data_IF_103140750581
#
_entry.id   IF_103140750581
#
_cell.length_a   1.000
_cell.length_b   1.000
_cell.length_c   1.000
_cell.angle_alpha   90.00
_cell.angle_beta   90.00
_cell.angle_gamma   90.00
#
_symmetry.space_group_name_H-M   'P 1'
#
loop_
_entity.id
_entity.type
_entity.pdbx_description
1 polymer ?
#
# COMPACT_ATOMS: atom_id res chain seq x y z
N UNK A 1 -23.28 34.90 -25.89
CA UNK A 1 -23.04 33.29 -26.63
C UNK A 1 -22.20 32.51 -26.06
N UNK A 2 -20.75 33.40 -24.89
CA UNK A 2 -20.24 32.17 -24.71
C UNK A 2 -20.84 31.44 -23.10
N UNK A 3 -21.72 31.75 -22.36
CA UNK A 3 -22.85 31.15 -21.54
C UNK A 3 -23.71 29.95 -21.80
N UNK A 4 -23.84 30.52 -23.17
CA UNK A 4 -24.76 29.55 -24.10
C UNK A 4 -24.14 28.62 -24.35
N UNK A 5 -23.08 28.60 -24.98
CA UNK A 5 -22.02 27.54 -24.91
C UNK A 5 -21.40 26.88 -24.33
N UNK A 6 -21.32 27.25 -22.79
CA UNK A 6 -21.24 26.58 -21.47
C UNK A 6 -22.10 25.45 -20.74
N UNK A 7 -23.75 26.34 -21.32
CA UNK A 7 -24.53 25.23 -20.55
C UNK A 7 -24.90 23.99 -21.12
N UNK A 8 -24.91 24.27 -22.72
CA UNK A 8 -24.38 23.58 -23.90
C UNK A 8 -23.71 22.52 -23.93
N UNK A 9 -22.71 22.60 -23.33
CA UNK A 9 -21.39 21.89 -23.25
C UNK A 9 -21.33 21.12 -22.04
N UNK A 10 -21.65 21.94 -20.81
CA UNK A 10 -21.90 21.31 -19.80
C UNK A 10 -23.28 20.28 -19.51
N UNK A 11 -24.34 20.22 -20.44
CA UNK A 11 -25.36 19.26 -20.55
C UNK A 11 -25.01 18.19 -21.41
N UNK A 12 -24.46 18.70 -22.96
CA UNK A 12 -23.90 17.40 -23.65
C UNK A 12 -23.02 16.41 -22.64
N UNK A 13 -21.61 17.21 -21.51
CA UNK A 13 -21.08 16.44 -20.93
C UNK A 13 -21.75 15.60 -20.33
N UNK A 14 -22.94 15.84 -19.40
CA UNK A 14 -24.03 15.44 -18.19
C UNK A 14 -24.49 14.14 -18.99
N UNK A 15 -24.83 14.30 -20.53
CA UNK A 15 -25.68 13.28 -21.34
C UNK A 15 -24.74 12.22 -21.75
N UNK A 16 -23.35 12.15 -21.77
CA UNK A 16 -22.30 11.58 -22.33
C UNK A 16 -21.81 11.70 -24.02
N UNK A 17 -22.73 12.71 -24.00
CA UNK A 17 -22.01 13.36 -25.53
C UNK A 17 -20.35 14.10 -25.61
N UNK A 18 -19.95 13.48 -25.42
CA UNK A 18 -18.11 14.05 -25.54
C UNK A 18 -18.14 14.81 -26.28
N UNK A 19 -18.23 14.31 -27.79
CA UNK A 19 -18.01 15.10 -29.06
C UNK A 19 -18.41 16.20 -29.08
N UNK A 20 -20.07 16.93 -28.67
CA UNK A 20 -20.58 17.63 -28.29
C UNK A 20 -20.17 18.22 -27.38
N UNK A 21 -19.80 18.19 -26.12
CA UNK A 21 -19.15 18.35 -25.11
C UNK A 21 -17.48 19.20 -25.46
N UNK A 22 -17.02 18.96 -26.23
CA UNK A 22 -15.69 19.47 -26.59
C UNK A 22 -16.15 20.65 -27.18
N UNK A 23 -17.18 20.39 -28.38
CA UNK A 23 -17.00 21.67 -29.14
C UNK A 23 -17.40 22.77 -28.41
N UNK A 24 -18.66 22.34 -27.67
CA UNK A 24 -19.31 23.59 -27.52
C UNK A 24 -18.73 23.83 -25.82
N UNK A 25 -17.95 23.43 -25.23
CA UNK A 25 -16.94 24.03 -24.55
C UNK A 25 -15.62 24.94 -25.06
N UNK A 26 -15.03 24.24 -26.04
CA UNK A 26 -13.80 24.87 -26.74
C UNK A 26 -14.22 26.56 -27.38
N UNK A 27 -16.05 26.49 -27.31
CA UNK A 27 -15.96 28.23 -27.81
C UNK A 27 -16.18 28.66 -26.47
N UNK A 28 -16.49 28.61 -25.16
CA UNK A 28 -16.44 29.53 -24.34
C UNK A 28 -15.24 30.36 -23.85
N UNK A 29 -14.16 29.88 -24.48
CA UNK A 29 -13.09 30.48 -24.04
C UNK A 29 -12.45 30.76 -25.01
N UNK A 30 -12.04 32.41 -25.25
CA UNK A 30 -11.19 32.82 -26.47
C UNK A 30 -9.52 32.42 -26.03
N UNK A 31 -8.55 32.61 -27.14
CA UNK A 31 -7.26 32.45 -27.10
C UNK A 31 -6.65 33.25 -26.00
N UNK A 32 -6.02 32.76 -24.96
CA UNK A 32 -5.15 33.46 -23.92
C UNK A 32 -6.58 33.39 -22.88
N UNK A 33 -7.65 33.49 -22.65
CA UNK A 33 -8.38 33.54 -21.23
C UNK A 33 -8.37 32.40 -20.58
N UNK A 34 -8.50 32.29 -19.30
CA UNK A 34 -8.63 30.83 -18.59
C UNK A 34 -9.63 30.84 -17.89
N UNK A 35 -9.83 29.42 -18.05
CA UNK A 35 -11.32 28.40 -17.14
C UNK A 35 -11.37 27.76 -16.88
N UNK A 36 -10.57 27.63 -15.41
CA UNK A 36 -9.63 26.31 -14.98
C UNK A 36 -10.86 24.91 -15.26
N UNK A 37 -12.29 25.48 -14.92
CA UNK A 37 -13.70 24.55 -14.96
C UNK A 37 -13.76 23.96 -16.23
N UNK A 38 -13.72 25.08 -17.66
CA UNK A 38 -14.04 24.33 -18.62
C UNK A 38 -12.93 23.50 -19.07
N UNK A 39 -11.73 24.13 -18.74
CA UNK A 39 -10.52 23.17 -18.62
C UNK A 39 -10.22 21.94 -18.21
N UNK A 40 -10.82 21.73 -17.24
CA UNK A 40 -10.95 20.24 -16.55
C UNK A 40 -11.80 19.55 -17.40
N UNK A 41 -13.16 20.09 -17.73
CA UNK A 41 -14.27 19.83 -18.20
C UNK A 41 -13.93 18.92 -19.49
N UNK A 42 -13.07 19.75 -20.28
CA UNK A 42 -12.83 19.37 -22.07
C UNK A 42 -11.78 18.51 -21.57
N UNK A 43 -10.38 18.25 -20.63
CA UNK A 43 -9.97 17.63 -20.72
C UNK A 43 -10.75 16.28 -19.97
N UNK A 44 -11.46 15.92 -19.33
CA UNK A 44 -12.44 14.50 -19.06
C UNK A 44 -12.97 14.35 -20.31
N UNK A 45 -13.69 14.68 -21.03
CA UNK A 45 -14.37 14.70 -22.40
C UNK A 45 -13.39 13.78 -23.41
N UNK A 46 -11.63 14.78 -23.58
CA UNK A 46 -10.85 14.45 -24.40
C UNK A 46 -10.56 12.58 -23.94
N UNK A 47 -10.75 12.66 -22.21
CA UNK A 47 -9.65 11.27 -22.05
C UNK A 47 -11.52 9.84 -22.60
N UNK A 48 -12.41 10.84 -22.85
CA UNK A 48 -13.84 9.67 -23.10
C UNK A 48 -13.77 9.43 -24.43
N UNK A 49 -13.21 10.10 -25.45
CA UNK A 49 -12.89 10.03 -26.07
C UNK A 49 -11.36 9.37 -26.75
N UNK A 50 -10.69 9.58 -25.98
CA UNK A 50 -9.47 8.56 -26.05
C UNK A 50 -8.58 9.19 -26.77
N UNK A 51 -9.12 10.69 -26.92
CA UNK A 51 -7.80 12.04 -27.35
C UNK A 51 -6.78 12.25 -25.98
N UNK A 52 -5.74 11.25 -25.60
CA UNK A 52 -5.00 11.60 -24.20
C UNK A 52 -4.27 12.33 -24.31
N UNK A 53 -3.77 12.93 -25.33
CA UNK A 53 -2.81 14.00 -25.45
C UNK A 53 -3.41 15.38 -25.48
N UNK A 54 -4.62 15.36 -26.00
CA UNK A 54 -5.31 16.50 -25.74
C UNK A 54 -5.66 16.54 -24.06
N UNK A 55 -6.71 15.79 -24.06
CA UNK A 55 -6.80 15.79 -22.59
C UNK A 55 -5.30 15.92 -21.43
N UNK A 56 -4.65 15.79 -21.28
CA UNK A 56 -2.98 16.17 -20.51
C UNK A 56 -2.92 17.48 -21.14
N UNK A 57 -3.14 18.16 -22.43
CA UNK A 57 -3.05 19.74 -22.38
C UNK A 57 -4.35 20.35 -21.72
N UNK A 58 -5.44 20.05 -21.75
CA UNK A 58 -6.70 20.57 -21.53
C UNK A 58 -6.49 20.74 -19.62
N UNK A 59 -5.97 19.50 -19.21
CA UNK A 59 -5.59 19.75 -17.88
C UNK A 59 -4.74 20.23 -17.33
N UNK A 60 -3.52 20.21 -18.48
CA UNK A 60 -2.41 21.65 -17.97
C UNK A 60 -2.98 22.99 -17.69
N UNK A 61 -4.05 23.56 -19.00
CA UNK A 61 -4.23 24.54 -19.28
C UNK A 61 -5.27 24.72 -17.77
N UNK A 62 -6.35 23.79 -17.49
CA UNK A 62 -6.87 23.89 -16.25
C UNK A 62 -6.07 24.39 -15.36
N UNK A 63 -4.40 23.88 -14.76
CA UNK A 63 -3.81 24.31 -13.80
C UNK A 63 -3.01 25.39 -13.62
N UNK A 64 -2.86 26.26 -14.96
CA UNK A 64 -2.93 27.53 -15.21
C UNK A 64 -3.77 28.46 -14.40
N UNK A 65 -4.77 28.17 -14.40
CA UNK A 65 -5.90 28.84 -13.37
C UNK A 65 -5.96 28.26 -12.12
N UNK A 66 -4.98 29.62 -11.33
CA UNK A 66 -4.71 28.73 -10.22
C UNK A 66 -5.80 29.12 -9.20
N UNK A 67 -7.41 30.04 -9.48
CA UNK A 67 -8.28 30.27 -9.23
C UNK A 67 -8.98 29.39 -8.89
N UNK A 68 -8.75 28.00 -9.78
CA UNK A 68 -9.80 27.29 -9.57
C UNK A 68 -9.65 25.73 -8.62
N UNK A 69 -8.17 25.46 -8.23
CA UNK A 69 -7.62 24.90 -7.53
C UNK A 69 -7.70 23.57 -7.97
N UNK A 70 -7.98 22.65 -6.92
CA UNK A 70 -8.11 21.15 -7.60
C UNK A 70 -6.48 20.50 -7.90
N UNK A 71 -5.30 21.20 -7.34
CA UNK A 71 -4.26 20.85 -8.04
C UNK A 71 -3.93 19.44 -8.12
N UNK A 72 -3.76 18.92 -6.74
CA UNK A 72 -3.47 17.31 -6.97
C UNK A 72 -4.71 16.43 -7.87
N UNK A 73 -6.12 16.64 -8.02
CA UNK A 73 -6.93 15.79 -8.70
C UNK A 73 -6.62 16.27 -10.10
N UNK A 74 -6.58 17.63 -11.14
CA UNK A 74 -5.77 17.90 -11.86
C UNK A 74 -4.77 17.09 -12.85
N UNK A 75 -3.36 17.30 -11.33
CA UNK A 75 -2.37 16.42 -11.96
C UNK A 75 -1.98 14.92 -11.67
N UNK A 76 -3.59 14.55 -10.94
CA UNK A 76 -3.67 12.67 -11.09
C UNK A 76 -4.13 12.90 -12.29
N UNK A 77 -5.33 13.77 -12.52
CA UNK A 77 -5.88 13.71 -13.96
C UNK A 77 -5.09 13.27 -15.00
N UNK A 78 -4.24 14.64 -15.41
CA UNK A 78 -3.08 14.99 -16.56
C UNK A 78 -2.19 13.38 -16.30
N UNK A 79 -1.49 13.37 -15.03
CA UNK A 79 -0.85 12.14 -14.98
C UNK A 79 -1.44 11.02 -15.67
N UNK A 80 -2.76 10.31 -15.12
CA UNK A 80 -3.85 9.30 -16.11
C UNK A 80 -3.75 9.40 -17.69
N UNK A 81 -4.13 10.62 -17.75
CA UNK A 81 -4.00 11.30 -19.76
C UNK A 81 -2.65 10.79 -20.33
N UNK A 82 -1.66 11.23 -19.61
CA UNK A 82 0.09 10.66 -20.08
C UNK A 82 0.29 9.57 -20.24
N UNK A 83 -0.19 8.62 -19.40
CA UNK A 83 -0.01 7.18 -19.00
C UNK A 83 -0.76 6.50 -19.96
N UNK A 84 -2.23 6.91 -20.72
CA UNK A 84 -3.25 6.44 -21.11
C UNK A 84 -2.08 6.43 -22.86
N UNK A 85 -1.41 7.63 -23.12
CA UNK A 85 -0.92 8.03 -23.97
C UNK A 85 0.44 7.57 -24.69
N UNK A 86 0.74 6.90 -23.74
CA UNK A 86 2.20 5.94 -23.59
C UNK A 86 3.16 6.89 -23.03
N UNK A 87 3.19 8.54 -22.63
CA UNK A 87 4.37 9.17 -22.10
C UNK A 87 4.52 8.57 -20.35
N UNK A 88 4.68 7.34 -20.14
CA UNK A 88 4.67 6.93 -18.84
C UNK A 88 5.66 7.88 -18.19
N UNK A 89 6.70 8.29 -17.89
CA UNK A 89 8.04 8.83 -17.47
C UNK A 89 7.35 10.31 -16.86
N UNK A 90 6.89 11.17 -18.24
CA UNK A 90 6.06 12.20 -17.66
C UNK A 90 4.70 12.39 -16.82
N UNK A 91 4.12 11.13 -16.63
CA UNK A 91 2.65 10.48 -16.30
C UNK A 91 3.61 10.72 -14.45
N UNK A 92 4.45 9.94 -14.74
CA UNK A 92 5.11 9.64 -12.98
C UNK A 92 5.96 11.10 -12.44
N UNK A 93 6.65 12.12 -13.05
CA UNK A 93 7.13 13.09 -13.06
C UNK A 93 5.54 13.92 -12.62
N UNK A 94 4.01 14.22 -13.06
CA UNK A 94 3.16 14.90 -12.58
C UNK A 94 2.60 13.98 -11.24
N UNK A 95 1.94 12.60 -11.55
CA UNK A 95 1.61 12.18 -10.53
C UNK A 95 1.98 11.99 -9.29
N UNK A 96 3.97 12.49 -9.34
CA UNK A 96 4.76 12.49 -8.24
C UNK A 96 4.55 13.64 -7.40
N UNK A 97 4.21 14.95 -8.36
CA UNK A 97 3.48 16.49 -7.78
C UNK A 97 2.49 16.19 -7.04
N UNK A 98 1.35 15.49 -7.92
CA UNK A 98 -0.01 15.35 -6.97
C UNK A 98 0.27 14.89 -5.47
N UNK A 99 1.11 13.70 -5.20
CA UNK A 99 0.91 13.19 -4.32
C UNK A 99 1.65 13.81 -2.81
N UNK A 100 2.70 15.17 -3.43
CA UNK A 100 3.37 15.97 -2.55
C UNK A 100 1.92 17.13 -2.13
N UNK A 101 1.29 17.04 -3.04
CA UNK A 101 -0.19 18.17 -2.98
C UNK A 101 -0.33 18.15 -1.32
N UNK A 102 -0.23 18.70 -0.39
CA UNK A 102 -1.54 18.10 1.35
C UNK A 102 -2.49 18.79 1.01
N UNK A 103 -3.15 19.79 -0.07
CA UNK A 103 -4.38 19.68 -0.10
C UNK A 103 -5.32 18.75 -0.94
N UNK A 104 -4.55 17.60 -1.10
CA UNK A 104 -4.93 16.77 -2.07
C UNK A 104 -5.62 15.79 -0.98
N UNK A 105 -7.07 15.68 -1.23
CA UNK A 105 -7.81 14.93 0.06
C UNK A 105 -8.06 13.64 -0.59
N UNK A 106 -7.08 12.86 -1.86
CA UNK A 106 -7.64 11.86 -2.29
C UNK A 106 -6.64 10.90 -3.13
N UNK A 107 -5.22 11.45 -2.53
CA UNK A 107 -3.76 10.70 -2.81
C UNK A 107 -4.03 9.50 -3.67
N UNK A 108 -4.44 8.71 -2.52
CA UNK A 108 -4.67 7.50 -3.10
C UNK A 108 -5.15 7.12 -4.67
N UNK A 109 -5.73 8.03 -5.38
CA UNK A 109 -5.91 7.97 -6.88
C UNK A 109 -4.60 8.33 -7.28
N UNK A 110 -3.80 9.23 -6.82
CA UNK A 110 -2.44 9.22 -7.65
C UNK A 110 -1.27 8.19 -7.50
N UNK A 111 -1.88 7.73 -6.05
CA UNK A 111 -0.91 6.52 -5.89
C UNK A 111 -0.91 5.80 -7.15
N UNK A 112 -2.15 5.21 -7.17
CA UNK A 112 -2.94 4.04 -7.96
C UNK A 112 -2.44 3.87 -9.64
N UNK A 113 -2.58 5.52 -10.01
CA UNK A 113 -1.79 5.65 -10.87
C UNK A 113 -0.57 5.69 -11.39
N UNK A 114 0.24 5.81 -10.21
CA UNK A 114 2.18 5.75 -10.03
C UNK A 114 2.38 4.11 -9.88
N UNK A 115 1.14 3.88 -9.53
CA UNK A 115 1.35 2.09 -9.48
C UNK A 115 1.31 1.25 -10.87
N UNK A 116 0.40 2.25 -11.90
CA UNK A 116 0.30 1.50 -13.10
C UNK A 116 1.66 1.95 -13.81
N UNK A 117 1.96 3.48 -13.50
CA UNK A 117 3.16 3.53 -14.34
C UNK A 117 4.38 2.93 -14.26
N UNK A 118 4.27 2.86 -12.94
CA UNK A 118 5.37 1.65 -12.65
C UNK A 118 5.61 0.52 -12.88
N UNK A 119 4.07 0.10 -13.01
CA UNK A 119 4.03 -1.44 -13.52
C UNK A 119 4.49 -1.56 -15.17
N UNK A 120 3.81 -0.64 -15.97
CA UNK A 120 4.36 0.05 -17.40
C UNK A 120 5.83 -0.05 -17.48
N UNK A 121 6.65 0.64 -16.82
CA UNK A 121 8.21 0.70 -16.63
C UNK A 121 9.08 -0.88 -15.97
N UNK A 122 8.26 -1.43 -16.40
CA UNK A 122 8.97 -3.34 -15.22
C UNK A 122 9.42 -2.67 -13.83
N UNK A 123 9.51 -1.56 -13.63
CA UNK A 123 9.70 -1.30 -12.03
C UNK A 123 8.80 -1.73 -10.88
N UNK A 124 8.41 -3.12 -11.17
CA UNK A 124 7.90 -4.13 -10.01
C UNK A 124 8.02 -3.19 -8.14
N UNK A 125 9.66 -2.60 -7.94
CA UNK A 125 9.43 -2.31 -6.61
C UNK A 125 8.87 -1.26 -5.92
N UNK A 126 8.93 -0.06 -7.19
CA UNK A 126 8.23 1.35 -7.04
C UNK A 126 6.70 1.10 -7.39
N UNK A 127 6.39 0.30 -8.27
CA UNK A 127 4.92 -0.19 -8.23
C UNK A 127 4.19 -0.52 -6.95
N UNK A 128 5.13 -1.29 -6.53
CA UNK A 128 4.63 -1.97 -5.12
C UNK A 128 4.62 -1.07 -3.82
N UNK A 129 5.52 -0.23 -3.94
CA UNK A 129 5.60 1.10 -2.78
C UNK A 129 4.08 2.15 -3.64
N UNK A 130 3.67 2.04 -4.51
CA UNK A 130 2.76 2.98 -4.80
C UNK A 130 1.21 2.45 -4.15
N UNK A 131 1.25 1.08 -4.89
CA UNK A 131 -0.35 0.37 -4.48
C UNK A 131 0.17 0.23 -2.67
N UNK A 132 1.07 -0.04 -1.85
CA UNK A 132 0.97 0.34 -0.26
C UNK A 132 0.34 1.80 0.36
N UNK A 133 0.73 2.38 -0.70
CA UNK A 133 0.41 3.84 -0.09
C UNK A 133 -1.34 3.87 -0.95
N UNK A 134 -1.42 3.76 -1.75
CA UNK A 134 -2.83 3.74 -2.13
C UNK A 134 -4.16 2.96 -1.21
N UNK A 135 -3.27 1.58 -0.58
CA UNK A 135 -4.07 0.72 0.42
C UNK A 135 -4.07 1.06 1.64
N UNK A 136 -2.96 2.00 1.93
CA UNK A 136 -3.26 2.42 3.26
C UNK A 136 -3.55 3.98 3.97
N UNK A 137 -4.24 4.56 2.69
CA UNK A 137 -5.08 5.67 2.79
C UNK A 137 -6.06 5.37 3.02
N UNK A 138 -6.66 6.38 4.12
CA UNK A 138 -7.51 6.01 4.77
C UNK A 138 -8.64 6.66 4.13
N UNK A 139 -8.92 7.31 2.96
CA UNK A 139 -9.48 8.27 2.27
C UNK A 139 -10.03 7.31 0.85
N UNK A 140 -9.24 6.18 0.83
CA UNK A 140 -9.70 4.81 -0.22
C UNK A 140 -10.90 4.34 0.73
N UNK A 141 -11.80 4.12 -0.51
CA UNK A 141 -13.11 3.26 -0.13
C UNK A 141 -12.61 2.20 -0.70
N UNK A 142 -12.22 1.36 -1.75
CA UNK A 142 -12.20 0.49 -2.41
C UNK A 142 -10.56 0.29 -2.26
N UNK A 143 -9.63 -0.29 -0.80
CA UNK A 143 -7.88 -0.33 -0.85
C UNK A 143 -7.82 -2.31 -1.97
N UNK A 144 -8.98 -2.88 -1.61
CA UNK A 144 -9.22 -4.77 -2.51
C UNK A 144 -8.26 -4.05 -3.66
N UNK A 145 -8.01 -3.54 -4.63
CA UNK A 145 -7.56 -3.17 -5.44
C UNK A 145 -6.47 -3.06 -5.87
N UNK A 146 -6.42 -2.25 -4.76
CA UNK A 146 -4.64 -1.56 -4.74
C UNK A 146 -3.26 -2.76 -3.56
N UNK A 147 -4.34 -3.61 -2.73
CA UNK A 147 -3.93 -4.78 -2.30
C UNK A 147 -3.70 -5.57 -3.48
N UNK A 148 -4.28 -5.98 -4.00
CA UNK A 148 -4.74 -7.16 -5.21
C UNK A 148 -3.15 -6.76 -6.18
N UNK A 149 -3.03 -5.52 -6.61
CA UNK A 149 -1.89 -4.96 -7.47
C UNK A 149 -0.24 -5.00 -6.75
N UNK A 150 -0.36 -4.84 -5.12
CA UNK A 150 0.31 -4.93 -4.67
C UNK A 150 1.12 -6.47 -3.99
N UNK A 151 0.09 -7.48 -4.02
CA UNK A 151 -0.08 -8.90 -4.25
C UNK A 151 0.76 -8.67 -5.19
N UNK A 152 0.49 -9.00 -6.75
CA UNK A 152 0.83 -8.94 -8.01
C UNK A 152 2.82 -8.63 -8.11
N UNK A 153 2.92 -7.60 -7.26
CA UNK A 153 4.17 -6.97 -6.99
C UNK A 153 4.84 -7.54 -6.08
N UNK A 154 4.34 -7.94 -5.09
CA UNK A 154 5.30 -9.27 -4.74
C UNK A 154 5.21 -10.49 -5.33
N UNK A 155 4.74 -10.60 -6.19
CA UNK A 155 4.82 -11.68 -6.81
C UNK A 155 5.92 -11.50 -7.43
N UNK A 156 6.19 -10.80 -8.52
CA UNK A 156 7.06 -10.32 -9.78
C UNK A 156 8.51 -10.16 -8.54
N UNK A 157 8.17 -9.87 -7.58
CA UNK A 157 9.64 -9.32 -6.74
C UNK A 157 9.85 -10.88 -5.96
N UNK A 158 9.28 -12.17 -6.43
CA UNK A 158 9.55 -12.60 -5.49
C UNK A 158 9.03 -13.25 -4.25
N UNK A 159 8.15 -12.57 -3.59
CA UNK A 159 8.08 -12.63 -2.43
C UNK A 159 6.57 -12.84 -1.95
N UNK A 160 6.84 -14.71 -2.30
CA UNK A 160 5.39 -14.94 -2.25
C UNK A 160 4.18 -15.02 -0.79
N UNK A 161 4.84 -14.68 -0.06
CA UNK A 161 4.86 -14.85 1.17
C UNK A 161 4.00 -13.45 1.84
N UNK A 162 4.67 -12.51 1.23
CA UNK A 162 3.78 -11.33 1.47
C UNK A 162 2.71 -10.44 0.51
N UNK A 163 2.61 -11.79 -0.90
CA UNK A 163 1.94 -11.46 -1.63
C UNK A 163 0.33 -12.35 -0.95
N UNK A 164 0.48 -13.75 0.09
CA UNK A 164 -0.56 -13.94 0.45
C UNK A 164 -1.44 -13.41 1.30
N UNK A 165 -0.54 -12.47 1.74
CA UNK A 165 -1.06 -11.70 3.10
C UNK A 165 -1.94 -10.21 2.27
N UNK A 166 -1.42 -9.86 1.44
CA UNK A 166 -2.08 -8.80 0.15
C UNK A 166 -3.65 -9.26 -0.24
N UNK A 167 -3.16 -10.46 -0.70
CA UNK A 167 -4.36 -10.78 -1.57
C UNK A 167 -5.48 -11.35 -0.36
N UNK A 168 -5.14 -12.03 1.01
CA UNK A 168 -5.90 -12.12 1.77
C UNK A 168 -6.48 -10.90 2.54
N UNK A 169 -5.93 -9.83 2.58
CA UNK A 169 -6.19 -8.29 3.32
C UNK A 169 -7.63 -7.92 1.95
N UNK A 170 -6.86 -7.93 0.45
CA UNK A 170 -7.68 -7.56 -0.39
C UNK A 170 -8.86 -8.45 -0.46
N UNK A 171 -9.16 -9.42 -0.32
CA UNK A 171 -10.05 -9.89 0.34
C UNK A 171 -11.58 -9.76 0.78
N UNK A 172 -10.97 -9.39 2.50
CA UNK A 172 -11.46 -8.63 3.79
C UNK A 172 -11.92 -7.48 3.09
N UNK A 173 -11.65 -6.84 2.39
CA UNK A 173 -12.02 -5.59 1.68
C UNK A 173 -12.75 -5.49 0.62
N UNK A 174 -12.94 -6.87 -0.35
CA UNK A 174 -13.99 -7.10 -1.20
C UNK A 174 -15.43 -6.49 -1.42
N UNK A 175 -16.38 -6.05 -2.02
CA UNK A 175 -17.87 -5.97 -2.05
C UNK A 175 -18.51 -6.88 -2.54
N UNK A 176 -19.23 -7.54 -2.12
CA UNK A 176 -20.48 -8.42 -2.90
C UNK A 176 -20.32 -8.59 -4.26
N UNK A 177 -20.32 -7.26 -4.88
CA UNK A 177 -20.19 -6.96 -6.39
C UNK A 177 -19.15 -7.57 -6.87
N UNK A 178 -18.08 -7.59 -6.37
CA UNK A 178 -16.53 -8.13 -6.61
C UNK A 178 -16.61 -9.20 -6.92
N UNK A 179 -16.19 -9.65 -8.24
CA UNK A 179 -15.72 -11.20 -8.23
C UNK A 179 -14.85 -11.71 -7.43
N UNK A 180 -14.90 -12.43 -6.74
CA UNK A 180 -13.68 -12.94 -5.61
C UNK A 180 -12.83 -14.36 -5.96
N UNK A 181 -13.53 -14.56 -7.49
CA UNK A 181 -12.18 -15.48 -8.23
C UNK A 181 -11.82 -15.14 -8.40
N UNK A 182 -11.35 -13.81 -9.33
CA UNK A 182 -9.72 -13.85 -9.92
C UNK A 182 -8.68 -13.28 -8.62
N UNK A 183 -9.52 -13.03 -6.93
CA UNK A 183 -7.75 -12.85 -6.46
C UNK A 183 -7.93 -14.05 -5.18
N UNK A 184 -8.71 -15.37 -5.41
CA UNK A 184 -8.30 -16.52 -4.93
C UNK A 184 -7.66 -16.99 -5.88
N UNK A 185 -7.57 -17.24 -7.60
CA UNK A 185 -6.71 -17.80 -8.33
C UNK A 185 -5.35 -17.11 -7.68
N UNK A 186 -4.94 -15.89 -8.04
CA UNK A 186 -4.22 -15.15 -7.38
C UNK A 186 -3.32 -15.78 -6.05
N UNK A 187 -4.39 -15.92 -5.16
CA UNK A 187 -3.70 -15.99 -4.03
C UNK A 187 -3.86 -17.67 -4.01
N UNK A 188 -4.26 -18.58 -4.90
CA UNK A 188 -3.80 -19.60 -5.52
C UNK A 188 -2.04 -20.02 -5.78
N UNK A 189 -1.77 -19.14 -6.73
CA UNK A 189 -0.80 -19.09 -7.04
C UNK A 189 0.51 -18.65 -6.50
N UNK A 190 0.07 -17.52 -5.71
CA UNK A 190 0.74 -17.41 -4.53
C UNK A 190 1.26 -18.47 -3.23
N UNK A 191 0.06 -19.14 -2.93
CA UNK A 191 0.52 -19.97 -2.03
C UNK A 191 1.33 -21.49 -2.62
N UNK A 192 1.15 -21.38 -4.41
CA UNK A 192 2.27 -22.82 -4.62
C UNK A 192 3.09 -22.27 -4.82
N UNK A 193 3.57 -20.45 -5.02
CA UNK A 193 5.29 -20.27 -5.06
C UNK A 193 5.67 -20.03 -3.69
N UNK A 194 4.64 -19.86 -2.43
CA UNK A 194 5.37 -20.26 -1.07
C UNK A 194 5.36 -21.64 -0.67
N UNK A 195 5.13 -22.81 -1.29
CA UNK A 195 4.78 -23.99 -1.25
C UNK A 195 3.60 -24.81 -0.20
N UNK A 196 2.88 -23.82 -0.36
CA UNK A 196 1.70 -24.42 0.91
C UNK A 196 0.38 -24.64 0.06
N UNK A 197 0.75 -26.00 -0.71
CA UNK A 197 0.34 -26.69 -1.39
C UNK A 197 -1.35 -26.82 -1.19
N UNK A 198 -1.80 -27.14 0.05
CA UNK A 198 -3.08 -27.81 0.37
C UNK A 198 -3.57 -26.48 0.57
N UNK A 199 -3.41 -25.44 0.69
CA UNK A 199 -3.63 -24.09 0.68
C UNK A 199 -3.93 -23.13 -0.69
N UNK A 200 -2.93 -23.74 -1.43
CA UNK A 200 -3.13 -23.67 -2.73
C UNK A 200 -4.45 -24.10 -3.36
N UNK A 201 -4.63 -25.62 -3.10
CA UNK A 201 -5.75 -26.51 -3.42
C UNK A 201 -6.92 -25.57 -3.01
N UNK A 202 -7.06 -25.24 -1.89
CA UNK A 202 -8.64 -24.11 -0.96
C UNK A 202 -8.40 -23.06 -1.44
N UNK A 203 -7.64 -22.71 -1.78
CA UNK A 203 -7.98 -21.16 -2.40
C UNK A 203 -8.56 -21.36 -4.44
N UNK A 204 -7.98 -22.20 -4.87
CA UNK A 204 -8.10 -22.38 -6.17
C UNK A 204 -9.66 -23.12 -6.40
N UNK A 205 -9.55 -24.07 -5.40
CA UNK A 205 -11.11 -24.19 -5.67
C UNK A 205 -12.15 -23.28 -5.07
N UNK A 206 -12.27 -22.54 -4.41
CA UNK A 206 -12.79 -21.34 -4.33
C UNK A 206 -12.69 -20.44 -5.56
N UNK A 207 -11.72 -20.43 -6.38
CA UNK A 207 -11.87 -19.75 -7.54
C UNK A 207 -12.28 -20.24 -8.61
N UNK A 208 -12.73 -21.48 -8.37
CA UNK A 208 -13.67 -22.41 -9.46
C UNK A 208 -15.18 -22.14 -9.02
N UNK A 209 -15.52 -21.92 -7.58
CA UNK A 209 -16.63 -22.70 -7.68
C UNK A 209 -17.59 -21.14 -8.08
N UNK A 210 -17.13 -20.07 -8.18
CA UNK A 210 -17.97 -19.29 -9.27
C UNK A 210 -17.24 -20.08 -10.89
N UNK A 211 -19.13 -20.33 -11.28
CA UNK A 211 -19.07 -21.15 -12.97
C UNK A 211 -19.00 -19.93 -14.11
N UNK A 212 -18.55 -18.55 -13.61
CA UNK A 212 -18.49 -17.54 -14.52
C UNK A 212 -16.81 -17.38 -14.97
N UNK A 213 -16.05 -17.63 -13.97
CA UNK A 213 -14.68 -17.43 -13.65
C UNK A 213 -13.69 -18.45 -14.87
N UNK A 214 -12.93 -18.49 -15.45
CA UNK A 214 -12.30 -18.87 -16.62
C UNK A 214 -11.09 -19.34 -16.01
N UNK A 215 -10.51 -20.18 -15.41
CA UNK A 215 -8.92 -20.28 -14.96
C UNK A 215 -8.01 -20.24 -16.07
N UNK A 216 -7.12 -19.31 -15.69
CA UNK A 216 -5.77 -19.08 -16.86
C UNK A 216 -5.28 -19.98 -16.47
N UNK A 217 -4.67 -21.00 -17.74
CA UNK A 217 -4.11 -22.17 -18.34
C UNK A 217 -2.88 -22.40 -17.15
N UNK A 218 -1.89 -21.16 -17.03
CA UNK A 218 -1.10 -21.37 -16.04
C UNK A 218 -1.05 -21.40 -14.42
N UNK A 219 -2.71 -21.20 -14.33
CA UNK A 219 -2.98 -21.34 -12.78
C UNK A 219 -4.30 -22.78 -12.60
N UNK A 220 -4.53 -23.17 -13.90
CA UNK A 220 -5.01 -24.57 -13.98
C UNK A 220 -3.73 -25.80 -13.70
N UNK A 221 -2.27 -25.17 -14.19
CA UNK A 221 -1.29 -26.06 -14.57
C UNK A 221 -0.83 -26.22 -12.75
N UNK A 222 -1.05 -25.21 -12.20
CA UNK A 222 -0.45 -24.87 -11.09
C UNK A 222 -1.42 -25.40 -10.07
N UNK A 223 -2.78 -25.77 -10.64
CA UNK A 223 -4.08 -26.62 -9.47
C UNK A 223 -3.72 -27.84 -9.87
N UNK A 224 -3.50 -28.06 -10.52
CA UNK A 224 -3.32 -29.58 -11.09
C UNK A 224 -1.87 -30.18 -9.96
N UNK A 225 -0.96 -29.41 -10.15
CA UNK A 225 0.54 -29.65 -9.83
C UNK A 225 0.62 -29.65 -8.24
N UNK A 226 -0.53 -28.23 -7.52
CA UNK A 226 -0.71 -28.49 -5.97
C UNK A 226 -1.72 -30.07 -5.79
N UNK A 227 -2.75 -30.09 -6.34
CA UNK A 227 -3.17 -31.42 -6.18
C UNK A 227 -2.75 -32.33 -5.97
N UNK A 228 -1.59 -33.11 -7.18
CA UNK A 228 -0.70 -34.06 -7.06
C UNK A 228 -0.03 -34.07 -5.79
N UNK A 229 0.54 -32.72 -5.55
CA UNK A 229 1.66 -32.58 -4.67
C UNK A 229 0.78 -32.87 -3.18
N UNK A 230 -0.09 -32.77 -3.18
CA UNK A 230 -1.28 -32.57 -1.55
C UNK A 230 -1.35 -34.05 -1.45
N UNK A 231 -1.88 -34.99 -2.95
CA UNK A 231 -2.13 -36.11 -2.86
C UNK A 231 -1.07 -37.66 -2.68
N UNK A 232 0.61 -36.82 -3.09
CA UNK A 232 1.24 -37.09 -2.92
C UNK A 232 1.57 -37.63 -1.39
N UNK A 233 1.34 -36.44 -0.47
CA UNK A 233 1.70 -36.19 1.12
C UNK A 233 0.86 -36.86 1.50
N UNK A 234 -0.91 -36.86 0.93
CA UNK A 234 -1.68 -37.77 1.42
C UNK A 234 -1.22 -39.56 1.45
N UNK A 235 -0.66 -39.82 0.04
CA UNK A 235 -0.49 -41.38 -0.51
C UNK A 235 0.77 -41.92 0.60
N UNK A 236 1.62 -40.83 1.04
CA UNK A 236 2.96 -41.62 1.26
C UNK A 236 2.38 -42.61 2.45
N UNK A 237 2.46 -43.62 2.71
CA UNK A 237 2.31 -44.64 3.59
C UNK A 237 3.53 -44.32 4.25
N UNK A 238 3.25 -44.92 5.77
CA UNK A 238 4.45 -44.71 6.94
C UNK A 238 5.70 -44.91 6.24
N UNK A 239 7.07 -44.20 6.48
CA UNK A 239 7.92 -44.43 5.29
C UNK A 239 8.84 -45.91 6.38
N UNK A 240 9.34 -46.50 5.65
CA UNK A 240 9.51 -47.83 6.85
C UNK A 240 10.40 -48.07 7.95
N UNK A 241 10.78 -46.64 8.38
CA UNK A 241 11.40 -46.52 9.57
C UNK A 241 10.11 -45.86 10.38
N UNK A 242 8.90 -45.51 9.88
CA UNK A 242 7.93 -44.94 11.25
C UNK A 242 7.13 -46.09 11.13
N UNK A 243 6.92 -47.22 10.32
CA UNK A 243 6.00 -47.80 10.45
C UNK A 243 6.79 -49.32 11.14
N UNK A 244 8.33 -49.18 11.00
CA UNK A 244 9.23 -50.11 11.78
C UNK A 244 8.83 -49.44 13.52
N UNK A 245 9.03 -48.19 13.66
CA UNK A 245 8.74 -47.33 14.99
C UNK A 245 7.67 -47.94 15.66
N UNK A 246 6.83 -47.51 14.62
CA UNK A 246 4.97 -48.26 14.86
C UNK A 246 5.17 -49.41 15.53
N UNK A 247 5.58 -50.52 14.81
CA UNK A 247 5.88 -52.20 14.97
C UNK A 247 7.14 -52.34 16.52
N UNK A 248 8.03 -51.18 16.65
CA UNK A 248 8.98 -51.29 17.93
C UNK A 248 7.95 -50.62 19.29
N UNK A 249 6.36 -49.96 18.98
CA UNK A 249 5.55 -49.36 19.12
C UNK A 249 6.13 -47.93 20.21
N UNK A 250 7.44 -47.43 19.58
CA UNK A 250 7.49 -45.62 19.48
C UNK A 250 6.73 -45.06 18.35
N UNK A 251 5.67 -44.31 18.74
CA UNK A 251 4.63 -43.20 18.21
C UNK A 251 3.22 -43.68 19.03
N UNK A 252 3.26 -43.83 20.01
CA UNK A 252 2.29 -43.58 20.75
C UNK A 252 2.01 -42.72 21.68
N UNK A 253 3.34 -41.98 22.47
CA UNK A 253 3.62 -40.92 22.82
C UNK A 253 3.32 -39.98 22.64
N UNK A 254 2.68 -38.76 23.09
CA UNK A 254 3.06 -37.42 22.84
C UNK A 254 4.60 -37.00 22.60
N UNK A 255 4.39 -36.41 21.51
CA UNK A 255 6.11 -35.69 21.72
C UNK A 255 6.25 -34.94 23.18
N UNK A 256 5.12 -34.31 24.01
CA UNK A 256 5.38 -33.48 25.04
C UNK A 256 5.23 -34.59 26.39
N UNK A 257 4.80 -35.58 26.24
CA UNK A 257 5.13 -36.08 27.41
C UNK A 257 5.27 -37.93 27.30
N UNK A 258 6.56 -38.39 27.09
CA UNK A 258 7.35 -39.08 26.76
C UNK A 258 7.19 -40.17 27.88
N UNK A 259 6.65 -39.60 29.16
CA UNK A 259 6.41 -40.83 30.11
C UNK A 259 5.23 -41.28 30.73
N UNK A 260 4.07 -40.47 30.02
CA UNK A 260 2.87 -40.77 30.39
C UNK A 260 2.30 -40.71 32.20
N UNK A 261 3.07 -40.00 32.72
CA UNK A 261 3.21 -39.78 34.18
C UNK A 261 2.37 -38.42 34.95
N UNK A 262 2.45 -37.19 33.58
CA UNK A 262 1.43 -36.24 33.81
C UNK A 262 0.34 -36.30 33.49
N UNK A 263 -0.45 -37.19 34.41
CA UNK A 263 -1.52 -36.55 35.21
C UNK A 263 -2.00 -34.99 35.27
N UNK A 264 -2.74 -34.34 34.91
CA UNK A 264 -3.43 -33.28 35.25
C UNK A 264 -2.32 -31.86 34.40
N UNK A 265 -2.59 -31.38 33.39
CA UNK A 265 -3.00 -29.84 33.07
C UNK A 265 -2.54 -28.86 31.95
N UNK A 266 -3.96 -29.90 31.03
CA UNK A 266 -4.79 -29.27 30.22
C UNK A 266 -6.08 -29.58 30.66
N UNK A 267 -6.97 -28.61 30.97
CA UNK A 267 -8.11 -28.65 30.93
C UNK A 267 -8.62 -29.14 29.71
N UNK A 268 -9.94 -30.15 29.57
CA UNK A 268 -10.17 -30.73 28.33
C UNK A 268 -11.21 -29.63 27.70
N UNK A 269 -11.39 -29.61 26.47
CA UNK A 269 -12.07 -29.29 25.32
C UNK A 269 -13.36 -29.07 26.05
N UNK A 270 -14.40 -29.50 26.74
CA UNK A 270 -15.41 -29.23 27.49
C UNK A 270 -15.02 -27.82 28.21
N UNK A 271 -13.85 -27.94 29.02
CA UNK A 271 -14.07 -26.82 30.41
C UNK A 271 -13.14 -25.59 29.64
N UNK A 272 -12.53 -25.77 29.04
CA UNK A 272 -12.25 -24.28 27.69
C UNK A 272 -13.34 -23.19 27.46
N UNK A 273 -14.50 -23.76 27.19
CA UNK A 273 -16.02 -22.47 26.58
C UNK A 273 -15.38 -23.11 25.19
N UNK A 274 -14.97 -23.40 24.46
CA UNK A 274 -14.65 -23.21 23.06
C UNK A 274 -15.61 -24.02 22.08
N UNK A 275 -16.61 -24.68 22.50
CA UNK A 275 -17.99 -25.31 21.93
C UNK A 275 -19.07 -24.44 22.81
N UNK A 276 -19.33 -23.58 23.95
CA UNK A 276 -20.75 -23.58 24.07
C UNK A 276 -20.78 -21.69 24.19
N UNK A 277 -19.92 -21.45 22.97
CA UNK A 277 -20.51 -19.99 22.42
C UNK A 277 -21.73 -20.24 21.51
N UNK A 278 -22.61 -19.24 22.46
CA UNK A 278 -24.03 -19.47 21.10
C UNK A 278 -23.58 -18.24 20.18
N UNK A 279 -24.11 -18.32 19.11
CA UNK A 279 -24.11 -17.14 18.18
C UNK A 279 -24.18 -15.88 18.66
N UNK A 280 -24.74 -15.74 19.23
CA UNK A 280 -25.32 -14.22 19.96
C UNK A 280 -24.08 -13.64 21.07
N UNK A 281 -23.51 -14.68 21.68
CA UNK A 281 -22.16 -14.13 22.27
C UNK A 281 -21.24 -13.88 21.13
N UNK A 282 -21.17 -15.01 20.42
CA UNK A 282 -19.94 -14.09 18.62
C UNK A 282 -19.96 -12.75 18.60
N UNK A 283 -21.56 -12.78 18.41
CA UNK A 283 -21.81 -11.34 18.00
C UNK A 283 -22.29 -10.31 18.72
N UNK A 284 -21.58 -10.42 20.34
CA UNK A 284 -21.61 -9.55 21.51
C UNK A 284 -20.29 -9.34 21.47
N UNK A 285 -19.42 -10.52 20.71
CA UNK A 285 -17.99 -10.36 21.58
C UNK A 285 -17.08 -9.27 20.19
N UNK A 286 -17.74 -10.25 19.18
CA UNK A 286 -17.51 -8.88 17.66
C UNK A 286 -17.56 -7.61 17.76
N UNK A 287 -18.90 -7.22 18.40
CA UNK A 287 -18.89 -6.16 19.30
C UNK A 287 -18.55 -5.50 20.15
N UNK A 288 -17.61 -5.77 21.07
CA UNK A 288 -16.85 -5.29 22.06
C UNK A 288 -15.64 -5.36 21.36
N UNK A 289 -15.13 -5.84 20.40
CA UNK A 289 -13.87 -6.64 20.05
C UNK A 289 -13.56 -5.40 18.98
N UNK A 290 -14.83 -4.82 17.87
CA UNK A 290 -15.20 -3.62 17.61
C UNK A 290 -14.77 -2.23 18.02
N UNK A 291 -15.44 -2.47 19.33
CA UNK A 291 -15.26 -1.10 20.06
C UNK A 291 -13.69 -1.00 20.62
N UNK A 292 -13.12 -2.14 20.90
CA UNK A 292 -11.60 -1.99 21.67
C UNK A 292 -10.68 -1.61 20.00
N UNK A 293 -11.43 -2.48 19.13
CA UNK A 293 -10.34 -1.98 17.95
C UNK A 293 -10.33 -0.25 17.51
N UNK A 294 -11.43 0.29 17.80
CA UNK A 294 -11.65 1.96 17.42
C UNK A 294 -10.96 2.64 18.20
N UNK A 295 -10.69 1.59 19.54
CA UNK A 295 -10.15 2.54 21.22
C UNK A 295 -8.76 2.78 21.12
N UNK A 296 -7.92 1.28 20.40
CA UNK A 296 -6.18 1.62 20.17
C UNK A 296 -5.92 2.05 18.53
N UNK A 297 -7.25 2.43 17.98
CA UNK A 297 -7.17 3.16 17.15
C UNK A 297 -5.82 4.47 16.80
N UNK A 298 -6.02 4.78 18.25
CA UNK A 298 -4.93 5.94 18.25
C UNK A 298 -3.62 5.63 19.20
N UNK A 299 -3.34 4.45 19.45
CA UNK A 299 -2.10 4.43 20.04
C UNK A 299 -1.12 4.69 19.55
N UNK A 300 -1.12 4.44 17.89
CA UNK A 300 0.11 4.54 16.94
C UNK A 300 0.28 6.27 17.10
N UNK A 301 -0.45 6.73 16.67
CA UNK A 301 -0.29 8.15 16.86
C UNK A 301 -0.31 9.06 17.97
N UNK A 302 -0.56 8.40 18.96
CA UNK A 302 0.08 8.98 20.75
C UNK A 302 1.28 8.93 20.40
N UNK A 303 1.54 7.95 20.19
CA UNK A 303 3.58 7.10 20.55
C UNK A 303 4.30 8.08 19.71
N UNK A 304 3.53 8.00 18.28
CA UNK A 304 4.31 9.28 17.29
C UNK A 304 4.47 10.62 17.95
N UNK A 305 3.16 11.44 18.68
CA UNK A 305 3.54 12.87 19.34
C UNK A 305 4.18 12.93 20.53
N UNK A 306 4.39 11.60 21.33
CA UNK A 306 5.65 11.72 22.16
C UNK A 306 6.94 11.90 21.92
N UNK A 307 6.99 10.76 20.57
CA UNK A 307 8.44 10.72 20.01
C UNK A 307 8.66 12.51 19.44
N UNK A 308 8.25 12.61 18.88
CA UNK A 308 7.78 14.17 18.48
C UNK A 308 7.99 15.38 19.81
N UNK A 309 7.12 15.26 20.73
CA UNK A 309 7.61 16.21 21.79
C UNK A 309 9.15 15.96 22.43
N UNK A 310 9.82 14.75 22.65
CA UNK A 310 11.06 14.26 22.98
C UNK A 310 11.97 15.09 22.07
N UNK A 311 11.87 14.62 21.14
CA UNK A 311 13.05 15.34 19.48
C UNK A 311 12.93 17.01 19.22
N UNK A 312 11.73 17.24 19.86
CA UNK A 312 11.85 18.74 20.09
C UNK A 312 12.17 19.21 21.70
N UNK A 313 12.18 18.51 22.62
CA UNK A 313 12.91 18.97 24.13
C UNK A 313 14.34 18.65 23.94
N UNK A 314 14.76 17.66 23.29
CA UNK A 314 16.32 17.54 22.78
C UNK A 314 17.08 18.49 21.41
N UNK A 315 16.24 18.66 20.73
CA UNK A 315 16.46 19.89 19.73
C UNK A 315 16.37 21.18 20.84
N UNK A 316 15.81 21.58 21.45
CA UNK A 316 15.75 22.87 22.14
C UNK A 316 16.75 22.47 23.29
N UNK A 317 16.69 21.85 23.75
CA UNK A 317 17.98 21.76 25.11
C UNK A 317 19.39 21.40 24.39
N UNK A 318 19.56 21.13 23.38
CA UNK A 318 20.60 21.10 22.16
C UNK A 318 20.77 23.11 21.96
N UNK A 319 20.30 23.71 20.79
CA UNK A 319 20.08 24.90 21.06
C UNK A 319 20.47 25.92 22.39
N UNK A 320 20.17 25.59 23.58
CA UNK A 320 20.03 25.62 24.41
C UNK A 320 21.54 25.92 25.78
N UNK A 321 21.86 24.76 25.39
CA UNK A 321 23.00 24.12 25.80
C UNK A 321 24.13 24.94 24.60
N UNK A 322 24.07 25.31 23.11
CA UNK A 322 24.71 26.26 22.52
C UNK A 322 24.92 27.46 22.73
N UNK A 323 23.58 28.03 23.12
CA UNK A 323 23.76 29.18 23.73
C UNK A 323 24.54 30.00 25.12
N UNK A 324 24.45 28.72 25.87
CA UNK A 324 25.26 28.84 27.34
C UNK A 324 26.80 28.42 27.00
N UNK A 325 27.21 28.09 25.60
CA UNK A 325 28.52 27.95 25.55
C UNK A 325 29.02 26.44 25.87
N UNK A 326 27.66 25.66 26.50
CA UNK A 326 28.05 24.12 26.01
C UNK A 326 28.86 23.39 25.01
N UNK A 327 28.74 24.25 23.74
CA UNK A 327 28.49 23.80 22.25
C UNK A 327 30.30 23.25 22.30
N UNK A 328 30.34 22.23 21.06
CA UNK A 328 31.29 22.06 20.59
C UNK A 328 31.82 22.69 20.19
N UNK A 329 33.35 22.83 20.52
CA UNK A 329 34.54 24.01 19.72
C UNK A 329 34.67 23.97 18.44
N UNK A 330 34.51 24.94 17.94
CA UNK A 330 34.42 25.22 16.54
C UNK A 330 36.18 24.74 15.98
N UNK A 331 36.98 24.67 14.98
CA UNK A 331 37.98 24.56 14.30
C UNK A 331 38.77 25.57 14.73
N UNK A 332 37.92 26.55 14.39
CA UNK A 332 38.39 27.92 14.40
C UNK A 332 38.81 28.33 15.71
N UNK A 333 37.39 27.96 17.06
CA UNK A 333 37.99 28.53 18.39
C UNK A 333 38.87 27.47 19.35
N UNK A 334 39.02 26.09 18.40
CA UNK A 334 40.15 25.68 19.28
C UNK A 334 41.64 26.06 19.00
N UNK A 335 41.79 26.64 17.54
CA UNK A 335 42.88 27.51 16.83
C UNK A 335 43.44 28.25 17.36
N UNK A 336 42.44 29.13 17.78
CA UNK A 336 42.42 30.29 18.70
C UNK A 336 42.80 30.18 19.69
N UNK A 337 42.37 29.25 20.43
CA UNK A 337 42.74 29.04 21.92
C UNK A 337 44.18 28.49 22.00
N UNK A 338 44.27 27.63 21.14
CA UNK A 338 46.20 27.45 20.96
C UNK A 338 47.04 28.42 20.39
N UNK A 339 46.27 29.03 19.69
CA UNK A 339 47.29 30.59 19.59
C UNK A 339 47.44 31.07 20.85
N UNK A 340 46.73 31.81 21.41
CA UNK A 340 46.18 32.38 22.62
C UNK A 340 47.01 31.84 24.35
N UNK A 341 47.17 30.07 24.39
CA UNK A 341 47.74 29.85 24.89
C UNK A 341 49.43 29.75 24.71
N UNK A 342 49.33 29.78 23.66
CA UNK A 342 51.03 29.86 23.25
C UNK A 342 51.47 31.36 23.73
N UNK A 343 51.15 32.41 22.97
CA UNK A 343 51.06 33.73 23.65
C UNK A 343 51.43 33.68 24.89
N UNK A 344 50.53 33.78 25.70
CA UNK A 344 50.37 33.83 27.47
C UNK A 344 51.58 32.57 28.09
N UNK A 345 52.37 31.60 27.24
CA UNK A 345 53.60 31.42 27.89
C UNK A 345 53.16 29.77 28.91
N UNK A 346 52.12 29.71 28.79
CA UNK A 346 51.22 28.01 29.33
C UNK A 346 51.03 27.29 28.94
N UNK A 347 52.45 26.62 28.81
CA UNK A 347 52.39 25.20 27.46
C UNK A 347 51.69 24.33 28.52
N UNK A 348 51.22 24.31 29.43
CA UNK A 348 50.59 22.61 30.09
C UNK A 348 49.05 23.10 29.87
N UNK A 349 48.55 24.03 29.22
CA UNK A 349 46.95 24.42 28.87
C UNK A 349 46.91 23.92 27.37
N UNK A 350 48.15 23.75 26.81
CA UNK A 350 48.15 23.28 25.41
C UNK A 350 47.24 21.41 24.75
N UNK A 351 47.89 20.60 25.92
CA UNK A 351 47.45 19.20 25.99
C UNK A 351 46.00 19.34 25.48
N UNK A 352 45.39 19.65 26.72
CA UNK A 352 43.45 19.57 26.48
C UNK A 352 43.05 19.57 24.81
N UNK A 353 43.78 20.23 24.56
CA UNK A 353 43.15 20.77 22.64
C UNK A 353 43.66 19.64 21.67
N UNK A 354 44.57 18.75 22.51
CA UNK A 354 45.30 17.78 21.72
C UNK A 354 44.72 16.27 21.70
N UNK A 355 44.26 16.40 22.64
CA UNK A 355 43.67 14.64 23.47
C UNK A 355 42.25 14.37 22.51
N UNK A 356 42.21 13.57 21.45
CA UNK A 356 41.14 12.79 21.40
C UNK A 356 41.51 11.83 20.10
N UNK A 357 42.10 10.74 20.45
CA UNK A 357 42.03 9.25 19.40
C UNK A 357 40.82 8.48 20.29
#
# INVERSE_FOLDING_TARGET
MKQQAYEQGKAAYQSGDWLRAVTQLGQVKEAGEKNGEVDHLLGNAYMKLGQFESAAYAYNSALEDVAYGKVGALLTNRGRALLAAGQTQNAIDVLSKAVQDPSYLTPYKAYLALGSAYEQLGDTRNAGIAYRNAAVDEANPHPSGALRSLGKSFMGLGRPVDAVEAYRTALDFLTPLESQAEVYCELGLAYVAANRMSEAVDAFSHATSDASFVMPDDARAAYEAAQNAVARIRSRKPSETDAFLQAAGYGNYDPLDPMGESGELIPSAEDTGFFSLSEEDILAQDKKDRKVRRKHRHTGLKVFLVILVLLAALCGGGVFAYTQGYGWPTQQSVIEGIFSAKAQGTSGNIKQYITST
#
